data_IF_292588875447
#
_entry.id   IF_292588875447
#
_cell.length_a   1.000
_cell.length_b   1.000
_cell.length_c   1.000
_cell.angle_alpha   90.00
_cell.angle_beta   90.00
_cell.angle_gamma   90.00
#
_symmetry.space_group_name_H-M   'P 1'
#
loop_
_entity.id
_entity.type
_entity.pdbx_description
1 polymer ?
#
# COMPACT_ATOMS: atom_id res chain seq x y z
N UNK A 1 9.59 -5.45 -13.16
CA UNK A 1 10.56 -7.06 -13.38
C UNK A 1 10.76 -6.76 -14.82
N UNK A 2 12.38 -6.68 -15.24
CA UNK A 2 12.83 -7.64 -16.69
C UNK A 2 12.09 -9.26 -16.74
N UNK A 3 12.36 -9.19 -18.13
CA UNK A 3 12.41 -10.61 -18.47
C UNK A 3 13.28 -11.67 -17.61
N UNK A 4 14.42 -10.96 -17.25
CA UNK A 4 15.65 -11.88 -16.61
C UNK A 4 14.84 -12.15 -15.15
N UNK A 5 14.10 -10.78 -14.74
CA UNK A 5 13.69 -11.28 -13.52
C UNK A 5 12.25 -12.39 -13.04
N UNK A 6 11.47 -11.62 -14.04
CA UNK A 6 10.39 -12.99 -14.13
C UNK A 6 10.74 -14.49 -13.48
N UNK A 7 11.62 -15.10 -14.09
CA UNK A 7 12.02 -16.50 -13.71
C UNK A 7 11.89 -16.53 -12.16
N UNK A 8 12.95 -15.52 -11.69
CA UNK A 8 13.19 -15.68 -10.09
C UNK A 8 11.77 -15.72 -9.60
N UNK A 9 11.14 -14.98 -10.10
CA UNK A 9 10.11 -14.13 -9.17
C UNK A 9 8.85 -15.20 -9.28
N UNK A 10 8.62 -16.15 -10.22
CA UNK A 10 8.44 -17.06 -10.46
C UNK A 10 8.58 -18.69 -9.91
N UNK A 11 9.58 -18.64 -9.49
CA UNK A 11 10.30 -19.56 -8.82
C UNK A 11 10.21 -19.15 -7.25
N UNK A 12 9.66 -18.48 -6.58
CA UNK A 12 9.73 -17.98 -5.40
C UNK A 12 7.99 -17.94 -4.94
N UNK A 13 7.31 -17.55 -6.35
CA UNK A 13 5.62 -18.09 -6.18
C UNK A 13 5.18 -19.28 -6.11
N UNK A 14 6.00 -20.30 -6.76
CA UNK A 14 5.43 -21.66 -6.64
C UNK A 14 6.36 -22.08 -5.54
N UNK A 15 7.03 -22.07 -5.14
CA UNK A 15 7.53 -22.82 -3.46
C UNK A 15 6.68 -22.23 -2.54
N UNK A 16 6.17 -20.91 -2.34
CA UNK A 16 4.66 -20.42 -1.63
C UNK A 16 4.00 -21.33 -1.65
N UNK A 17 3.18 -21.33 -2.63
CA UNK A 17 2.55 -22.27 -3.24
C UNK A 17 2.52 -23.90 -2.81
N UNK A 18 3.84 -24.01 -2.83
CA UNK A 18 3.91 -25.57 -2.62
C UNK A 18 3.93 -25.55 -1.02
N UNK A 19 4.37 -25.01 -0.25
CA UNK A 19 4.30 -24.81 1.71
C UNK A 19 3.21 -24.73 1.92
N UNK A 20 2.23 -23.42 1.27
CA UNK A 20 1.11 -23.36 1.54
C UNK A 20 0.44 -24.59 1.10
N UNK A 21 0.30 -25.66 0.37
CA UNK A 21 -0.46 -26.95 0.16
C UNK A 21 0.00 -27.83 1.34
N UNK A 22 1.47 -27.86 1.27
CA UNK A 22 2.14 -28.70 2.03
C UNK A 22 1.16 -28.57 3.78
N UNK A 23 1.49 -27.40 3.97
CA UNK A 23 1.04 -26.90 5.44
C UNK A 23 -1.01 -26.52 5.71
N UNK A 24 -1.20 -26.90 5.00
CA UNK A 24 -2.38 -27.05 4.44
C UNK A 24 -2.99 -28.16 4.69
N UNK A 25 -2.63 -29.62 4.64
CA UNK A 25 -2.59 -30.84 4.12
C UNK A 25 -3.90 -30.83 3.49
N UNK A 26 -4.22 -29.85 2.58
CA UNK A 26 -5.14 -30.39 1.98
C UNK A 26 -7.04 -29.92 2.14
N UNK A 27 -6.63 -28.78 3.35
CA UNK A 27 -7.48 -28.27 3.78
C UNK A 27 -7.44 -26.99 2.75
N UNK A 28 -8.72 -26.37 2.19
CA UNK A 28 -9.26 -25.59 1.70
C UNK A 28 -9.25 -24.26 2.06
N UNK A 29 -9.72 -24.18 3.40
CA UNK A 29 -10.17 -22.89 4.14
C UNK A 29 -8.80 -22.56 4.39
N UNK A 30 -8.03 -23.09 5.29
CA UNK A 30 -6.78 -22.72 5.80
C UNK A 30 -5.91 -22.28 4.83
N UNK A 31 -5.47 -23.27 3.62
CA UNK A 31 -4.57 -22.69 1.99
C UNK A 31 -5.67 -21.42 2.01
N UNK A 32 -6.53 -20.84 1.32
CA UNK A 32 -6.71 -19.56 1.53
C UNK A 32 -7.00 -18.88 2.39
N UNK A 33 -6.66 -19.14 3.98
CA UNK A 33 -6.53 -18.03 4.68
C UNK A 33 -4.70 -17.90 5.01
N UNK A 34 -4.07 -18.59 5.00
CA UNK A 34 -2.74 -18.80 4.70
C UNK A 34 -2.14 -17.77 3.72
N UNK A 35 -2.80 -17.65 2.20
CA UNK A 35 -2.33 -17.09 0.98
C UNK A 35 -2.84 -16.08 1.40
N UNK A 36 -4.16 -15.55 1.77
CA UNK A 36 -4.51 -14.24 2.26
C UNK A 36 -3.70 -13.80 3.77
N UNK A 37 -3.36 -14.13 4.45
CA UNK A 37 -2.28 -13.64 5.33
C UNK A 37 -0.94 -13.22 4.86
N UNK A 38 -0.22 -13.91 3.85
CA UNK A 38 1.28 -13.94 3.32
C UNK A 38 1.04 -12.60 2.55
N UNK A 39 -0.17 -12.62 1.24
CA UNK A 39 -0.24 -11.52 0.46
C UNK A 39 0.10 -10.11 1.24
N UNK A 40 -1.50 -9.82 2.50
CA UNK A 40 -1.46 -8.88 3.39
C UNK A 40 0.00 -8.57 3.91
N UNK A 41 1.16 -9.25 4.19
CA UNK A 41 2.12 -9.27 4.67
C UNK A 41 3.41 -8.66 4.16
N UNK A 42 3.71 -9.08 2.73
CA UNK A 42 3.73 -8.54 1.72
C UNK A 42 3.65 -7.43 1.24
N UNK A 43 2.10 -6.83 1.46
CA UNK A 43 1.89 -5.52 1.16
C UNK A 43 2.28 -4.91 1.76
N UNK A 44 2.69 -4.99 3.62
CA UNK A 44 2.69 -4.25 4.94
C UNK A 44 4.45 -3.97 4.32
N UNK A 45 5.35 -5.09 4.00
CA UNK A 45 6.45 -4.44 3.55
C UNK A 45 6.92 -3.47 2.85
N UNK A 46 5.90 -3.61 1.99
CA UNK A 46 5.82 -2.05 0.94
C UNK A 46 4.69 -1.09 1.45
N UNK A 47 4.09 -0.82 2.34
CA UNK A 47 3.61 0.46 2.43
C UNK A 47 3.66 0.36 3.77
N UNK A 48 4.21 -0.24 5.09
CA UNK A 48 3.75 -0.56 6.64
C UNK A 48 2.29 -0.88 6.78
N UNK A 49 2.17 -1.44 7.97
CA UNK A 49 0.99 -1.57 8.26
C UNK A 49 -0.01 -0.56 8.69
N UNK A 50 -1.56 -0.92 8.62
CA UNK A 50 -2.54 -0.03 8.85
C UNK A 50 -2.41 1.33 10.04
N UNK A 51 -1.71 0.98 11.00
CA UNK A 51 -1.55 1.89 12.38
C UNK A 51 -0.58 2.33 11.68
N UNK A 52 0.42 2.14 11.30
CA UNK A 52 1.81 2.98 10.84
C UNK A 52 1.09 3.84 9.94
N UNK A 53 -0.01 3.77 8.82
CA UNK A 53 -0.20 5.50 7.81
C UNK A 53 -1.62 5.66 8.17
N UNK A 54 -2.18 5.16 9.51
CA UNK A 54 -2.80 6.49 10.36
C UNK A 54 -2.35 6.85 11.48
N UNK A 55 -1.20 7.07 12.11
CA UNK A 55 -0.06 7.89 12.85
C UNK A 55 0.35 9.16 11.57
N UNK A 56 0.99 8.45 10.37
CA UNK A 56 1.67 8.93 9.29
C UNK A 56 0.15 10.29 8.95
N UNK A 57 -0.81 9.62 8.66
CA UNK A 57 -2.14 10.38 8.20
C UNK A 57 -2.18 11.86 9.05
N UNK A 58 -2.21 11.19 10.34
CA UNK A 58 -2.29 12.57 12.01
C UNK A 58 -1.09 13.20 11.90
N UNK A 59 0.25 12.86 11.69
CA UNK A 59 1.70 13.98 12.00
C UNK A 59 1.22 14.88 10.22
N UNK A 60 0.76 14.54 9.16
CA UNK A 60 0.65 15.18 7.98
C UNK A 60 -0.26 16.00 7.74
N UNK A 61 -1.46 15.61 8.72
CA UNK A 61 -2.74 16.86 9.36
C UNK A 61 -2.32 17.73 10.15
N UNK A 62 -1.44 17.67 11.22
CA UNK A 62 -0.99 18.28 11.54
C UNK A 62 0.50 19.53 10.85
N UNK A 63 1.51 18.87 10.22
CA UNK A 63 2.56 19.23 9.36
C UNK A 63 2.26 20.47 8.06
N UNK A 64 0.95 19.95 7.50
CA UNK A 64 0.00 20.66 6.17
C UNK A 64 -0.73 21.70 7.12
N UNK A 65 -1.15 21.85 8.36
CA UNK A 65 -2.19 22.58 9.34
C UNK A 65 -3.31 22.54 9.15
N UNK A 66 -3.52 21.39 8.42
CA UNK A 66 -5.31 21.04 8.03
C UNK A 66 -5.80 21.31 6.65
N UNK A 67 -4.68 21.15 5.69
CA UNK A 67 -4.73 21.98 4.74
C UNK A 67 -4.19 20.59 3.09
N UNK A 68 -4.93 20.60 2.65
CA UNK A 68 -4.57 19.61 1.28
C UNK A 68 -3.48 20.78 0.77
N UNK A 69 -2.33 19.57 0.48
CA UNK A 69 -0.96 20.14 0.10
C UNK A 69 -1.23 20.66 -1.76
N UNK A 70 -1.90 20.38 -2.23
CA UNK A 70 -2.30 20.36 -3.57
C UNK A 70 -2.92 21.47 -4.09
N UNK A 71 -4.15 21.93 -3.73
CA UNK A 71 -5.19 23.28 -3.71
C UNK A 71 -5.68 23.91 -2.33
N UNK A 72 -4.81 23.80 -0.68
CA UNK A 72 -4.92 24.48 0.34
C UNK A 72 -6.61 24.00 0.65
N UNK A 73 -7.05 23.61 0.07
CA UNK A 73 -8.38 23.35 1.25
C UNK A 73 -8.40 22.82 2.24
N UNK A 74 -9.44 23.41 3.50
CA UNK A 74 -9.33 22.34 4.74
C UNK A 74 -9.93 21.19 4.35
N UNK A 75 -8.86 20.31 5.31
CA UNK A 75 -8.99 18.65 4.88
C UNK A 75 -10.12 18.42 5.99
N UNK A 76 -10.96 17.47 5.53
CA UNK A 76 -12.04 16.78 6.16
C UNK A 76 -11.77 16.31 7.51
N UNK A 77 -12.14 15.64 8.51
CA UNK A 77 -12.00 14.74 9.45
C UNK A 77 -11.77 13.16 8.80
N UNK A 78 -12.32 13.26 8.26
CA UNK A 78 -12.47 11.44 7.43
C UNK A 78 -12.17 12.03 5.64
N UNK A 79 -11.60 11.50 4.92
CA UNK A 79 -11.72 11.34 3.34
C UNK A 79 -10.51 11.68 2.90
N UNK A 80 -9.39 12.43 3.34
CA UNK A 80 -8.37 12.59 3.21
C UNK A 80 -7.17 11.35 2.61
N UNK A 81 -6.96 12.03 1.88
CA UNK A 81 -5.50 10.81 1.34
C UNK A 81 -4.29 10.88 1.47
N UNK A 82 -3.67 9.92 1.83
CA UNK A 82 -2.10 9.73 1.76
C UNK A 82 -1.66 9.68 0.14
N UNK A 83 -1.13 10.39 -0.12
CA UNK A 83 -0.18 10.18 -1.56
C UNK A 83 1.13 10.21 -1.85
N UNK A 84 1.68 9.45 -2.18
CA UNK A 84 3.11 8.64 -2.30
C UNK A 84 3.65 9.15 -3.22
N UNK A 85 4.73 10.09 -3.12
CA UNK A 85 5.30 10.85 -4.36
C UNK A 85 6.13 9.63 -5.41
N UNK A 86 6.70 8.33 -4.75
CA UNK A 86 7.19 7.34 -5.22
C UNK A 86 6.95 5.99 -4.52
N UNK A 87 6.39 4.95 -5.35
CA UNK A 87 5.40 3.94 -4.90
C UNK A 87 6.80 3.00 -3.71
N UNK A 88 7.85 2.72 -4.54
CA UNK A 88 8.56 2.13 -3.67
C UNK A 88 9.33 2.51 -2.64
N UNK A 89 9.17 4.04 -2.44
CA UNK A 89 9.61 4.57 -0.78
C UNK A 89 8.68 4.56 -0.25
N UNK A 90 7.38 3.59 -0.55
CA UNK A 90 6.76 3.01 0.80
C UNK A 90 6.06 4.47 1.19
N UNK A 91 4.85 4.43 2.57
CA UNK A 91 4.67 5.41 2.99
C UNK A 91 5.55 6.78 4.42
N UNK A 92 6.22 7.40 4.05
CA UNK A 92 7.18 7.91 4.83
C UNK A 92 6.36 9.30 4.98
N UNK A 93 7.41 9.97 5.67
CA UNK A 93 7.04 11.42 6.16
C UNK A 93 7.75 12.24 5.10
N UNK A 94 8.91 11.89 4.62
CA UNK A 94 9.58 12.46 3.32
C UNK A 94 9.06 12.27 2.02
N UNK A 95 8.27 10.94 1.97
CA UNK A 95 7.59 10.69 0.49
C UNK A 95 6.26 10.47 0.34
N UNK A 96 5.35 11.15 1.24
CA UNK A 96 4.16 11.34 0.99
C UNK A 96 3.69 12.70 1.96
N UNK A 97 2.27 13.31 1.28
CA UNK A 97 1.58 14.23 1.16
C UNK A 97 0.00 13.96 1.55
N UNK A 98 -0.67 14.97 2.20
CA UNK A 98 -2.06 14.72 1.91
C UNK A 98 -2.57 15.55 1.92
N UNK A 99 -3.93 14.73 0.81
CA UNK A 99 -4.56 15.05 0.08
C UNK A 99 -5.83 15.15 -0.11
N UNK A 100 -6.62 15.99 -0.12
CA UNK A 100 -8.42 15.80 -0.67
C UNK A 100 -8.77 15.08 -1.50
N UNK A 101 -9.87 14.15 -1.02
CA UNK A 101 -10.00 13.27 -2.07
C UNK A 101 -9.96 13.64 -3.73
N UNK A 102 -10.38 14.35 -4.24
CA UNK A 102 -10.40 15.15 -5.60
C UNK A 102 -9.22 15.16 -6.05
N UNK A 103 -8.15 16.08 -5.03
CA UNK A 103 -7.28 16.11 -5.73
C UNK A 103 -6.15 14.75 -5.78
N UNK A 104 -6.34 14.00 -5.00
CA UNK A 104 -5.96 12.38 -5.13
C UNK A 104 -6.35 11.74 -6.19
N UNK A 105 -7.40 11.51 -6.10
CA UNK A 105 -8.13 11.04 -7.80
C UNK A 105 -7.66 11.97 -8.92
N UNK A 106 -6.83 13.12 -9.01
CA UNK A 106 -6.42 13.91 -10.32
C UNK A 106 -4.81 13.18 -10.32
N UNK A 107 -4.24 13.35 -9.59
CA UNK A 107 -2.93 12.45 -8.96
C UNK A 107 -2.63 11.30 -9.57
N UNK A 108 -3.65 10.39 -9.51
CA UNK A 108 -3.98 9.18 -9.63
C UNK A 108 -4.09 9.04 -11.34
N UNK A 109 -4.86 9.61 -11.58
CA UNK A 109 -5.59 9.75 -13.42
C UNK A 109 -3.99 9.90 -14.23
N UNK A 110 -3.23 11.15 -13.75
CA UNK A 110 -1.79 11.08 -14.36
C UNK A 110 -1.08 10.29 -14.28
N UNK A 111 -0.98 9.53 -13.17
CA UNK A 111 -0.01 8.21 -13.12
C UNK A 111 -0.83 6.96 -13.77
N UNK A 112 -1.97 7.71 -14.36
CA UNK A 112 -2.77 5.90 -14.92
C UNK A 112 -3.32 4.66 -14.17
N UNK A 113 -3.79 5.47 -12.74
CA UNK A 113 -4.09 4.72 -11.97
C UNK A 113 -5.81 5.09 -11.84
N UNK A 114 -6.14 5.40 -12.29
CA UNK A 114 -7.60 6.11 -12.37
C UNK A 114 -9.06 5.34 -13.25
#
# INVERSE_FOLDING_TARGET
>A
MTETEIPAAREILEEVRRLVAEKSSGDAELAWAMRRYIYIRLQHDERGNPMQRKILKLKKMVSQHGACALCGCRLPERGAELDRAETMKGYTEENTRLLCHDCHRGEQAKRGFA
#
